data_IF_861508576726
#
_entry.id   IF_861508576726
#
_cell.length_a   1.000
_cell.length_b   1.000
_cell.length_c   1.000
_cell.angle_alpha   90.00
_cell.angle_beta   90.00
_cell.angle_gamma   90.00
#
_symmetry.space_group_name_H-M   'P 1'
#
loop_
_entity.id
_entity.type
_entity.pdbx_description
1 polymer ?
#
# COMPACT_ATOMS: atom_id res chain seq x y z
N UNK A 1 -26.31 -3.63 -10.51
CA UNK A 1 -25.31 -3.07 -8.80
C UNK A 1 -23.94 -3.58 -9.88
N UNK A 2 -23.25 -2.38 -9.00
CA UNK A 2 -21.60 -2.40 -9.06
C UNK A 2 -21.18 -2.49 -8.58
N UNK A 3 -20.42 -3.83 -8.63
CA UNK A 3 -19.69 -4.56 -7.21
C UNK A 3 -18.46 -3.67 -6.81
N UNK A 4 -18.40 -4.03 -5.52
CA UNK A 4 -17.77 -3.47 -4.29
C UNK A 4 -16.41 -2.91 -4.99
N UNK A 5 -15.44 -3.66 -6.12
CA UNK A 5 -14.69 -3.31 -7.27
C UNK A 5 -14.52 -2.35 -8.02
N UNK A 6 -15.70 -2.23 -7.89
CA UNK A 6 -15.90 -1.39 -8.89
C UNK A 6 -16.11 0.44 -8.33
N UNK A 7 -16.58 0.29 -6.85
CA UNK A 7 -16.82 1.30 -5.89
C UNK A 7 -15.57 1.77 -5.86
N UNK A 8 -14.60 1.25 -5.19
CA UNK A 8 -13.25 0.83 -4.62
C UNK A 8 -12.27 1.18 -5.52
N UNK A 9 -12.63 1.37 -6.99
CA UNK A 9 -11.32 1.86 -7.68
C UNK A 9 -10.33 0.74 -7.86
N UNK A 10 -10.25 0.02 -7.36
CA UNK A 10 -10.01 -1.23 -7.44
C UNK A 10 -9.34 -2.38 -8.66
N UNK A 11 -10.20 -1.79 -9.80
CA UNK A 11 -10.52 -2.18 -11.28
C UNK A 11 -9.35 -1.49 -12.11
N UNK A 12 -8.01 -0.88 -10.99
CA UNK A 12 -6.91 -0.56 -11.77
C UNK A 12 -5.29 -1.18 -11.45
N UNK A 13 -5.83 -2.63 -11.08
CA UNK A 13 -4.63 -3.65 -10.65
C UNK A 13 -4.42 -3.90 -12.39
N UNK A 14 -3.30 -3.19 -13.50
CA UNK A 14 -2.61 -3.75 -14.38
C UNK A 14 -3.89 -4.28 -15.70
N UNK A 15 -4.07 -2.94 -16.17
CA UNK A 15 -4.07 -3.18 -18.06
C UNK A 15 -5.00 -1.91 -18.57
N UNK A 16 -4.51 -1.28 -18.64
CA UNK A 16 -4.90 0.35 -19.81
C UNK A 16 -4.61 -0.60 -20.91
N UNK A 17 -5.33 -1.65 -21.64
CA UNK A 17 -5.28 -1.25 -23.40
C UNK A 17 -5.16 -0.35 -23.59
N UNK A 18 -3.55 -0.05 -24.27
CA UNK A 18 -3.60 0.90 -25.16
C UNK A 18 -4.79 1.08 -26.04
N UNK A 19 -5.44 1.75 -26.33
CA UNK A 19 -6.00 2.37 -27.12
C UNK A 19 -5.64 2.62 -28.40
N UNK A 20 -5.71 1.74 -29.63
CA UNK A 20 -5.18 2.82 -30.74
C UNK A 20 -5.53 3.67 -31.20
N UNK A 21 -6.77 4.16 -30.53
CA UNK A 21 -6.93 5.71 -30.48
C UNK A 21 -5.68 6.70 -30.55
N UNK A 22 -5.75 7.41 -31.23
CA UNK A 22 -4.87 8.72 -31.46
C UNK A 22 -5.44 9.77 -29.97
N UNK A 23 -4.53 9.81 -29.22
CA UNK A 23 -5.04 10.74 -28.05
C UNK A 23 -5.94 11.97 -28.89
N UNK A 24 -7.01 13.03 -28.30
CA UNK A 24 -7.51 13.85 -28.63
C UNK A 24 -6.11 14.99 -28.63
N UNK A 25 -6.40 15.63 -29.68
CA UNK A 25 -4.97 16.83 -29.84
C UNK A 25 -5.34 17.97 -28.63
N UNK A 26 -6.26 18.03 -28.54
CA UNK A 26 -6.50 19.50 -27.02
C UNK A 26 -5.94 18.61 -25.44
N UNK A 27 -4.99 17.49 -25.41
CA UNK A 27 -4.95 17.56 -24.05
C UNK A 27 -4.48 18.33 -23.33
N UNK A 28 -4.64 18.81 -22.08
CA UNK A 28 -4.13 20.13 -21.60
C UNK A 28 -2.91 19.40 -21.07
N UNK A 29 -1.42 19.40 -21.47
CA UNK A 29 -0.07 19.15 -21.10
C UNK A 29 -0.16 18.85 -19.46
N UNK A 30 -0.16 17.69 -18.90
CA UNK A 30 0.26 17.80 -17.35
C UNK A 30 1.23 18.36 -16.83
N UNK A 31 0.89 19.29 -15.98
CA UNK A 31 1.88 20.41 -15.22
C UNK A 31 2.89 19.57 -14.64
N UNK A 32 4.04 20.62 -15.28
CA UNK A 32 5.24 19.34 -14.58
C UNK A 32 5.42 19.93 -13.10
N UNK A 33 5.28 19.01 -12.77
CA UNK A 33 5.76 19.18 -10.96
C UNK A 33 7.12 19.12 -10.92
N UNK A 34 7.83 19.65 -10.08
CA UNK A 34 8.97 19.39 -9.35
C UNK A 34 9.15 18.64 -8.33
N UNK A 35 9.63 17.51 -7.92
CA UNK A 35 9.74 17.09 -7.23
C UNK A 35 10.30 17.64 -5.63
N UNK A 36 9.80 17.75 -5.03
CA UNK A 36 10.21 18.32 -3.39
C UNK A 36 9.74 17.10 -2.24
N UNK A 37 10.76 16.84 -1.71
CA UNK A 37 11.03 16.00 -0.60
C UNK A 37 9.80 16.83 0.63
N UNK A 38 9.17 16.51 1.06
CA UNK A 38 8.39 17.04 2.63
C UNK A 38 9.48 16.67 3.42
N UNK A 39 8.97 17.06 4.98
CA UNK A 39 9.65 16.41 6.17
C UNK A 39 8.81 15.36 6.18
N UNK A 40 10.07 14.56 6.91
CA UNK A 40 9.12 13.26 7.32
C UNK A 40 9.51 13.31 9.17
N UNK A 41 8.46 13.39 9.87
CA UNK A 41 8.49 13.75 11.31
C UNK A 41 8.44 11.96 11.92
N UNK A 42 9.37 12.07 12.45
CA UNK A 42 9.64 10.16 13.55
C UNK A 42 9.26 10.79 14.86
N UNK A 43 8.23 9.24 14.97
CA UNK A 43 7.71 9.59 16.42
C UNK A 43 8.52 8.98 17.10
N UNK A 44 9.26 9.62 18.23
CA UNK A 44 10.37 8.98 19.46
C UNK A 44 9.60 8.36 20.25
N UNK A 45 9.67 7.16 20.73
CA UNK A 45 8.90 6.43 22.02
C UNK A 45 9.76 6.75 22.78
N UNK A 46 9.42 7.20 24.23
CA UNK A 46 10.10 8.32 25.62
C UNK A 46 9.69 6.46 26.68
N UNK A 47 9.01 5.52 26.67
CA UNK A 47 9.10 4.33 27.52
C UNK A 47 8.32 2.96 26.54
N UNK A 48 9.03 1.93 26.58
CA UNK A 48 8.39 0.22 26.22
C UNK A 48 7.80 0.08 27.20
N UNK A 49 6.34 -0.56 27.01
CA UNK A 49 5.50 -1.52 27.94
C UNK A 49 5.51 -2.67 27.72
N UNK A 50 5.98 -3.51 29.87
CA UNK A 50 6.23 -4.58 29.55
C UNK A 50 4.98 -5.78 29.27
N UNK A 51 4.72 -6.64 28.86
CA UNK A 51 4.19 -7.51 28.76
C UNK A 51 2.97 -7.35 29.60
N UNK A 52 2.95 -7.53 31.04
CA UNK A 52 2.33 -7.40 31.91
C UNK A 52 1.61 -5.88 31.91
N UNK A 53 2.14 -4.78 31.22
CA UNK A 53 1.66 -3.69 31.36
C UNK A 53 0.51 -3.92 30.03
N UNK A 54 1.21 -4.07 28.97
CA UNK A 54 0.44 -3.97 27.82
C UNK A 54 -1.03 -5.08 28.05
N UNK A 55 -0.89 -6.11 29.04
CA UNK A 55 -2.07 -6.92 29.32
C UNK A 55 -3.16 -6.43 29.73
N UNK A 56 -2.51 -5.50 30.99
CA UNK A 56 -3.22 -4.83 32.04
C UNK A 56 -3.85 -3.73 30.97
N UNK A 57 -3.32 -3.24 30.25
CA UNK A 57 -4.16 -1.68 29.11
C UNK A 57 -5.37 -1.96 27.97
N UNK A 58 -5.21 -3.62 27.98
CA UNK A 58 -5.97 -3.98 26.67
C UNK A 58 -6.99 -4.70 27.49
N UNK A 59 -7.15 -5.25 28.91
CA UNK A 59 -8.55 -5.41 30.21
C UNK A 59 -9.53 -4.20 30.65
N UNK A 60 -10.40 -4.09 29.07
CA UNK A 60 -11.77 -3.14 28.89
C UNK A 60 -12.27 -3.64 30.63
N UNK A 61 -12.27 -4.47 31.09
CA UNK A 61 -12.77 -5.25 32.48
C UNK A 61 -12.46 -3.90 33.15
N UNK A 62 -11.40 -2.84 33.58
CA UNK A 62 -10.90 -1.53 34.46
C UNK A 62 -11.64 -0.34 34.30
N UNK A 63 -12.58 -0.39 34.55
CA UNK A 63 -12.98 1.63 34.92
C UNK A 63 -11.73 2.41 34.98
N UNK A 64 -11.93 3.29 33.93
CA UNK A 64 -10.70 4.29 33.30
C UNK A 64 -10.62 4.71 34.82
N UNK A 65 -9.42 5.17 35.99
CA UNK A 65 -9.44 5.53 36.72
C UNK A 65 -9.38 7.37 36.00
N UNK A 66 -9.55 8.50 37.05
CA UNK A 66 -9.66 9.61 37.06
C UNK A 66 -8.91 10.36 36.96
N UNK A 67 -7.23 9.98 36.06
CA UNK A 67 -5.91 10.80 36.28
C UNK A 67 -5.93 10.82 34.64
N UNK A 68 -6.84 12.10 34.50
CA UNK A 68 -6.35 12.61 33.25
C UNK A 68 -5.23 13.33 32.51
N UNK A 69 -4.83 13.13 32.39
CA UNK A 69 -3.32 13.73 31.59
C UNK A 69 -3.81 14.50 30.66
N UNK A 70 -3.57 15.76 30.85
CA UNK A 70 -4.28 17.25 29.79
C UNK A 70 -3.52 16.81 28.32
N UNK A 71 -4.53 16.32 27.63
CA UNK A 71 -4.84 16.04 26.61
C UNK A 71 -5.61 17.10 25.80
N UNK A 72 -5.93 17.64 26.07
CA UNK A 72 -7.47 18.18 25.54
C UNK A 72 -7.59 18.94 24.50
N UNK A 73 -6.96 19.55 24.10
CA UNK A 73 -7.19 20.25 22.51
C UNK A 73 -6.97 19.22 21.03
N UNK A 74 -6.00 18.42 21.27
CA UNK A 74 -5.87 17.88 19.56
C UNK A 74 -7.41 16.51 19.66
N UNK A 75 -7.64 16.52 20.67
CA UNK A 75 -9.03 15.49 20.65
C UNK A 75 -10.23 16.27 19.33
N UNK A 76 -10.74 18.05 20.35
CA UNK A 76 -11.56 18.32 19.06
C UNK A 76 -11.23 18.66 17.97
N UNK A 77 -9.88 19.15 17.56
CA UNK A 77 -9.34 19.64 16.33
C UNK A 77 -9.58 17.90 15.66
N UNK A 78 -9.15 16.92 16.18
CA UNK A 78 -9.16 15.37 15.41
C UNK A 78 -10.66 15.59 14.77
N UNK A 79 -11.19 15.83 15.67
CA UNK A 79 -12.77 15.32 15.46
C UNK A 79 -13.57 16.45 14.16
N UNK A 80 -13.25 17.48 13.78
CA UNK A 80 -13.56 18.60 13.31
C UNK A 80 -12.86 18.22 11.86
N UNK A 81 -11.65 17.54 11.82
CA UNK A 81 -10.98 17.32 10.31
C UNK A 81 -12.15 15.77 10.40
N UNK A 82 -12.19 15.33 11.25
CA UNK A 82 -12.64 13.96 10.48
C UNK A 82 -14.20 14.56 9.99
N UNK A 83 -14.41 15.06 10.76
CA UNK A 83 -16.29 15.31 10.40
C UNK A 83 -15.66 16.12 8.77
N UNK A 84 -15.19 16.77 8.61
CA UNK A 84 -14.95 18.05 7.49
C UNK A 84 -14.69 16.67 6.35
N UNK A 85 -13.60 15.59 6.48
CA UNK A 85 -13.28 14.69 5.30
C UNK A 85 -14.43 13.74 5.50
N UNK A 86 -15.45 13.49 6.68
CA UNK A 86 -16.45 12.39 5.86
C UNK A 86 -17.49 12.97 5.36
N UNK A 87 -17.80 14.50 5.68
CA UNK A 87 -18.75 15.61 4.45
C UNK A 87 -18.26 15.31 3.29
N UNK A 88 -17.00 15.62 3.19
CA UNK A 88 -16.21 15.71 1.76
C UNK A 88 -16.64 14.14 0.67
N UNK A 89 -16.33 12.74 1.72
CA UNK A 89 -16.36 11.99 0.99
C UNK A 89 -17.98 11.52 0.95
N UNK A 90 -19.11 11.90 1.60
CA UNK A 90 -20.53 12.08 1.39
C UNK A 90 -20.82 12.54 0.46
N UNK A 91 -20.50 13.95 0.03
CA UNK A 91 -20.84 14.94 -0.94
C UNK A 91 -20.11 13.71 -2.52
N UNK A 92 -19.01 13.34 -1.98
CA UNK A 92 -18.54 12.74 -3.41
C UNK A 92 -19.32 11.91 -3.83
N UNK A 93 -19.82 11.30 -2.83
CA UNK A 93 -20.57 9.78 -2.88
C UNK A 93 -22.16 9.96 -3.57
N UNK A 94 -22.79 11.23 -3.05
CA UNK A 94 -23.41 11.78 -3.27
C UNK A 94 -23.88 12.41 -4.72
N UNK A 95 -23.23 12.72 -5.18
CA UNK A 95 -22.82 12.69 -6.62
C UNK A 95 -22.63 12.10 -7.58
N UNK A 96 -22.87 10.40 -7.19
CA UNK A 96 -23.32 9.22 -8.03
C UNK A 96 -22.29 9.24 -9.48
N UNK A 97 -21.66 10.14 -9.60
CA UNK A 97 -20.43 10.16 -10.40
C UNK A 97 -20.17 8.72 -10.81
N UNK A 98 -20.28 8.37 -12.42
CA UNK A 98 -19.90 6.94 -13.41
C UNK A 98 -18.33 6.79 -12.68
N UNK A 99 -18.09 5.65 -12.56
CA UNK A 99 -16.41 4.98 -12.68
C UNK A 99 -15.40 5.61 -13.20
N UNK A 100 -16.03 5.89 -14.83
CA UNK A 100 -15.22 6.51 -15.67
C UNK A 100 -15.07 8.16 -15.27
N UNK A 101 -16.06 8.71 -14.88
CA UNK A 101 -16.41 10.36 -14.57
C UNK A 101 -14.90 10.18 -13.38
N UNK A 102 -15.61 9.65 -12.33
CA UNK A 102 -14.76 9.77 -11.25
C UNK A 102 -13.10 9.59 -11.61
N UNK A 103 -12.48 8.57 -12.53
CA UNK A 103 -11.25 8.80 -12.66
C UNK A 103 -10.64 9.44 -13.61
N UNK A 104 -11.34 10.20 -14.09
CA UNK A 104 -11.30 11.37 -15.00
C UNK A 104 -10.66 12.28 -14.10
N UNK A 105 -12.10 12.76 -13.20
CA UNK A 105 -11.58 14.47 -12.12
C UNK A 105 -10.51 13.51 -11.44
N UNK A 106 -10.53 12.14 -10.83
CA UNK A 106 -9.07 12.14 -10.17
C UNK A 106 -7.62 12.20 -10.73
N UNK A 107 -7.89 12.26 -11.71
CA UNK A 107 -6.64 12.26 -12.50
C UNK A 107 -6.23 13.73 -12.96
N UNK A 108 -7.13 14.42 -13.10
CA UNK A 108 -6.98 15.94 -13.29
C UNK A 108 -6.27 16.12 -12.03
N UNK A 109 -7.13 16.00 -10.95
CA UNK A 109 -7.04 16.84 -9.16
C UNK A 109 -6.06 16.14 -8.95
N UNK A 110 -5.16 15.25 -9.37
CA UNK A 110 -3.85 14.85 -8.66
C UNK A 110 -2.61 15.38 -9.62
N UNK A 111 -1.71 16.12 -8.97
CA UNK A 111 -0.56 16.56 -9.59
C UNK A 111 -0.02 15.74 -10.06
N UNK A 112 0.34 14.55 -9.26
CA UNK A 112 1.36 13.41 -9.14
C UNK A 112 0.81 12.36 -10.55
N UNK A 113 -0.41 12.57 -10.94
CA UNK A 113 -0.98 11.00 -11.80
C UNK A 113 -0.03 10.65 -12.73
N UNK A 114 0.73 11.74 -13.52
CA UNK A 114 2.16 11.73 -14.85
C UNK A 114 3.02 10.37 -14.46
N UNK A 115 3.47 10.16 -13.22
CA UNK A 115 4.29 9.44 -12.42
C UNK A 115 3.84 8.07 -12.86
N UNK A 116 2.42 7.60 -12.74
CA UNK A 116 2.01 6.52 -13.27
C UNK A 116 2.59 4.71 -12.88
N UNK A 117 2.93 3.92 -13.57
CA UNK A 117 3.38 2.46 -12.56
C UNK A 117 5.04 2.38 -13.56
N UNK A 118 5.60 3.61 -14.31
CA UNK A 118 6.87 3.43 -14.78
C UNK A 118 7.08 2.14 -15.62
N UNK A 119 7.88 1.39 -15.46
CA UNK A 119 8.36 -0.03 -15.87
C UNK A 119 7.24 -1.31 -15.13
N UNK A 120 7.02 -0.75 -14.03
CA UNK A 120 6.45 -1.68 -13.31
C UNK A 120 4.98 -2.38 -13.40
N UNK A 121 4.84 -2.88 -12.59
CA UNK A 121 3.67 -4.15 -12.57
C UNK A 121 2.09 -2.95 -12.42
N UNK A 122 2.43 -2.34 -11.51
CA UNK A 122 1.51 -1.30 -10.77
C UNK A 122 2.08 -0.19 -10.23
N UNK A 123 1.16 0.90 -10.12
CA UNK A 123 1.97 2.14 -9.15
C UNK A 123 2.07 1.98 -7.27
N UNK A 124 2.20 0.70 -6.93
CA UNK A 124 2.91 0.63 -5.37
C UNK A 124 4.58 0.14 -5.54
N UNK A 125 4.76 0.20 -6.81
CA UNK A 125 6.22 -0.02 -7.18
C UNK A 125 6.88 1.40 -6.73
N UNK A 126 6.11 2.05 -7.46
CA UNK A 126 6.32 3.81 -7.47
C UNK A 126 6.86 4.23 -6.03
N UNK A 127 5.63 4.17 -5.06
CA UNK A 127 5.47 4.40 -3.40
C UNK A 127 6.31 3.96 -3.05
N UNK A 128 7.59 2.46 -3.56
CA UNK A 128 8.66 1.93 -2.66
C UNK A 128 9.68 2.53 -3.25
N UNK A 129 9.51 2.97 -4.24
CA UNK A 129 10.50 3.98 -4.84
C UNK A 129 10.75 5.16 -4.21
N UNK A 130 9.48 5.62 -4.18
CA UNK A 130 9.49 7.52 -2.87
C UNK A 130 10.02 7.05 -1.53
N UNK A 131 9.17 6.11 -0.99
CA UNK A 131 9.97 5.27 0.57
C UNK A 131 11.45 5.15 0.38
N UNK A 132 12.01 4.84 -0.20
CA UNK A 132 13.28 3.85 -0.55
C UNK A 132 14.47 5.10 -0.49
N UNK A 133 13.87 5.97 -1.35
CA UNK A 133 14.82 7.40 -1.66
C UNK A 133 14.57 8.17 -0.29
N UNK A 134 13.54 8.72 0.22
CA UNK A 134 13.62 9.42 1.32
C UNK A 134 14.05 8.49 3.07
N UNK A 135 13.76 7.51 2.84
CA UNK A 135 14.13 6.55 4.25
C UNK A 135 15.43 5.62 4.01
N UNK A 136 16.49 5.75 2.50
CA UNK A 136 17.05 5.01 2.55
C UNK A 136 17.79 3.37 2.73
N UNK A 137 15.64 2.54 2.84
CA UNK A 137 15.54 1.13 2.71
C UNK A 137 16.69 0.53 2.23
N UNK A 138 17.54 0.59 0.81
CA UNK A 138 18.26 0.17 0.54
C UNK A 138 19.58 0.37 0.47
N UNK A 139 19.93 0.74 0.98
CA UNK A 139 21.15 1.72 0.59
C UNK A 139 22.48 1.25 1.62
N UNK A 140 22.14 -0.32 2.26
CA UNK A 140 23.00 -1.23 2.74
C UNK A 140 23.54 -2.45 1.04
N UNK A 141 22.89 -2.26 -0.43
CA UNK A 141 22.94 -3.25 -0.93
C UNK A 141 23.87 -2.87 -1.79
N UNK A 142 24.99 -4.05 -1.85
CA UNK A 142 25.98 -4.16 -2.23
C UNK A 142 26.89 -4.54 -1.06
N UNK A 143 26.84 -4.04 0.27
CA UNK A 143 27.58 -4.20 1.16
C UNK A 143 26.87 -5.38 1.65
N UNK A 144 25.77 -5.53 1.69
CA UNK A 144 25.24 -6.81 2.29
C UNK A 144 23.76 -7.38 0.89
N UNK A 145 23.65 -8.44 1.21
CA UNK A 145 22.28 -9.37 0.64
C UNK A 145 21.14 -8.97 1.27
N UNK A 146 20.56 -8.16 0.27
CA UNK A 146 18.66 -7.51 0.75
C UNK A 146 17.71 -8.77 0.79
N UNK A 147 17.53 -8.99 1.98
CA UNK A 147 16.12 -9.82 2.56
C UNK A 147 15.12 -9.24 2.64
N UNK A 148 13.83 -9.41 2.28
CA UNK A 148 12.84 -8.65 2.39
C UNK A 148 11.21 -9.74 2.33
N UNK A 149 10.14 -9.04 3.22
CA UNK A 149 9.31 -9.69 3.20
C UNK A 149 7.84 -8.81 2.71
N UNK A 150 7.05 -9.15 1.60
CA UNK A 150 5.83 -8.66 1.11
C UNK A 150 4.75 -9.44 1.24
N UNK A 151 4.20 -8.63 2.35
CA UNK A 151 2.60 -9.35 3.10
C UNK A 151 1.64 -8.21 2.16
N UNK A 152 0.40 -9.27 1.81
CA UNK A 152 -0.86 -8.61 1.19
C UNK A 152 0.27 -8.25 0.15
N UNK A 153 0.84 -8.44 -0.50
CA UNK A 153 2.09 -7.87 -1.35
C UNK A 153 1.51 -7.79 -3.15
N UNK A 154 0.22 -8.36 -3.65
CA UNK A 154 0.07 -8.98 -4.44
C UNK A 154 -0.43 -7.72 -4.99
N UNK A 155 0.07 -7.82 -6.50
CA UNK A 155 0.21 -8.48 -7.65
C UNK A 155 1.99 -7.94 -7.02
N UNK A 156 2.59 -7.78 -6.45
CA UNK A 156 4.19 -7.55 -6.31
C UNK A 156 4.92 -6.02 -6.33
N UNK A 157 3.90 -5.34 -6.67
CA UNK A 157 5.13 -4.34 -7.15
C UNK A 157 5.62 -3.42 -5.85
N UNK A 158 6.11 -3.82 -5.07
CA UNK A 158 7.04 -3.38 -3.79
C UNK A 158 8.33 -4.47 -4.13
N UNK A 159 7.84 -6.30 -4.12
CA UNK A 159 8.98 -6.82 -4.13
C UNK A 159 9.72 -6.75 -5.90
N UNK A 160 8.79 -6.10 -6.69
CA UNK A 160 9.37 -5.88 -7.99
C UNK A 160 10.28 -4.68 -7.64
N UNK A 161 10.09 -4.02 -7.48
CA UNK A 161 11.10 -2.40 -7.14
C UNK A 161 12.46 -2.70 -6.04
N UNK A 162 12.01 -3.80 -4.97
CA UNK A 162 13.08 -4.44 -4.32
C UNK A 162 14.28 -4.97 -5.13
N UNK A 163 13.84 -6.14 -6.15
CA UNK A 163 14.43 -6.78 -6.78
C UNK A 163 15.27 -6.01 -7.62
N UNK A 164 14.43 -5.15 -8.42
CA UNK A 164 15.57 -4.02 -9.55
C UNK A 164 16.02 -3.20 -8.55
N UNK A 165 16.08 -2.79 -7.28
CA UNK A 165 17.03 -2.21 -7.33
C UNK A 165 18.38 -2.26 -6.54
N UNK A 166 18.07 -3.86 -6.35
CA UNK A 166 19.12 -4.87 -6.20
C UNK A 166 19.94 -5.58 -7.29
N UNK A 167 19.24 -4.85 -8.76
CA UNK A 167 19.80 -5.56 -9.88
C UNK A 167 19.51 -6.99 -9.57
N UNK A 168 18.81 -7.51 -9.49
CA UNK A 168 18.26 -9.08 -9.39
C UNK A 168 19.61 -9.86 -9.07
N UNK A 169 20.37 -9.37 -8.00
CA UNK A 169 21.62 -9.98 -7.12
C UNK A 169 21.69 -9.93 -5.83
N UNK A 170 21.96 -10.78 -5.31
CA UNK A 170 22.18 -10.87 -3.74
C UNK A 170 20.67 -10.21 -3.13
N UNK A 171 19.83 -10.90 -3.76
CA UNK A 171 18.57 -10.52 -2.73
C UNK A 171 17.22 -11.75 -2.93
N UNK A 172 16.81 -11.64 -1.74
CA UNK A 172 16.29 -12.66 -1.30
C UNK A 172 14.44 -11.96 -0.76
N UNK A 173 13.15 -12.08 -1.58
CA UNK A 173 12.30 -12.09 -1.33
C UNK A 173 11.22 -13.10 -0.91
N UNK A 174 10.39 -12.86 0.05
CA UNK A 174 9.21 -13.80 0.31
C UNK A 174 8.06 -12.93 0.13
N UNK A 175 6.89 -13.60 -0.10
CA UNK A 175 5.59 -12.87 -0.13
C UNK A 175 4.60 -13.78 0.17
N UNK A 176 3.28 -13.22 0.27
CA UNK A 176 2.15 -14.06 1.16
C UNK A 176 0.81 -12.95 0.53
N UNK A 177 0.00 -13.18 0.08
CA UNK A 177 -1.43 -12.59 -0.05
C UNK A 177 -2.64 -13.52 -0.53
N UNK A 178 -3.98 -12.85 0.04
CA UNK A 178 -4.95 -13.66 -0.09
C UNK A 178 -5.35 -13.63 -2.05
N UNK A 179 -5.25 -14.90 -2.00
CA UNK A 179 -5.57 -15.52 -3.38
C UNK A 179 -7.33 -16.01 -3.53
N UNK A 180 -8.28 -15.43 -4.32
CA UNK A 180 -9.51 -15.32 -4.94
C UNK A 180 -9.56 -15.95 -6.36
N UNK A 181 -9.51 -17.44 -6.47
CA UNK A 181 -9.77 -18.33 -7.71
C UNK A 181 -10.88 -17.70 -8.65
N UNK A 182 -10.16 -17.58 -9.64
CA UNK A 182 -10.95 -16.81 -10.69
C UNK A 182 -10.28 -15.51 -11.05
N UNK A 183 -9.67 -14.81 -10.04
CA UNK A 183 -9.49 -13.21 -9.86
C UNK A 183 -8.09 -13.15 -10.14
N UNK A 184 -7.39 -13.56 -11.38
CA UNK A 184 -6.14 -13.57 -11.59
C UNK A 184 -5.41 -11.91 -11.78
N UNK A 185 -6.22 -10.97 -11.85
CA UNK A 185 -6.12 -9.45 -12.08
C UNK A 185 -5.06 -9.51 -10.33
N UNK A 186 -5.79 -10.00 -9.17
CA UNK A 186 -5.36 -9.73 -7.56
C UNK A 186 -3.95 -10.53 -6.92
N UNK A 187 -3.88 -11.86 -8.19
CA UNK A 187 -2.47 -12.68 -8.01
C UNK A 187 -1.45 -11.93 -8.11
N UNK A 188 0.05 -12.89 -7.88
CA UNK A 188 1.11 -12.34 -7.97
C UNK A 188 1.47 -12.30 -9.54
N UNK A 189 2.28 -11.16 -9.76
CA UNK A 189 2.07 -10.90 -11.19
C UNK A 189 3.82 -10.20 -11.78
N UNK A 190 4.98 -10.87 -10.67
CA UNK A 190 5.72 -10.68 -10.75
C UNK A 190 6.37 -11.26 -12.22
N UNK A 191 7.31 -10.65 -12.79
CA UNK A 191 8.35 -11.07 -14.05
C UNK A 191 8.63 -12.52 -13.82
N UNK A 192 8.76 -13.50 -15.21
CA UNK A 192 10.16 -14.58 -14.68
C UNK A 192 11.16 -15.01 -14.40
N UNK A 193 11.48 -13.72 -14.82
CA UNK A 193 12.87 -13.84 -13.85
C UNK A 193 12.84 -12.99 -12.55
N UNK A 194 11.95 -13.24 -11.93
CA UNK A 194 11.84 -12.81 -10.05
C UNK A 194 11.91 -14.33 -9.46
N UNK A 195 11.17 -14.76 -10.55
CA UNK A 195 10.91 -16.33 -9.34
C UNK A 195 11.77 -17.50 -8.67
N UNK A 196 12.96 -17.25 -8.98
CA UNK A 196 14.02 -17.79 -8.26
C UNK A 196 14.38 -16.42 -7.09
N UNK A 197 14.12 -15.77 -7.31
CA UNK A 197 14.68 -14.31 -5.93
C UNK A 197 13.20 -14.05 -5.01
N UNK A 198 12.02 -14.66 -5.32
CA UNK A 198 10.96 -14.32 -4.42
C UNK A 198 9.82 -15.06 -4.08
N UNK A 199 10.21 -15.99 -3.28
CA UNK A 199 9.11 -17.26 -3.10
C UNK A 199 7.99 -16.59 -2.56
N UNK A 200 6.76 -17.55 -3.08
CA UNK A 200 5.31 -16.89 -2.86
C UNK A 200 4.90 -18.18 -2.31
N UNK A 201 4.35 -17.71 -0.74
CA UNK A 201 3.32 -18.27 -0.13
C UNK A 201 2.08 -18.52 -0.05
N UNK A 202 1.08 -19.59 0.30
CA UNK A 202 -0.49 -19.38 0.19
C UNK A 202 -0.38 -20.00 1.13
N UNK A 203 0.23 -19.80 2.40
CA UNK A 203 -0.23 -20.44 3.48
C UNK A 203 -0.37 -21.88 3.40
N UNK A 204 -0.51 -22.21 5.08
CA UNK A 204 -1.29 -23.86 5.17
C UNK A 204 -2.51 -24.48 3.74
N UNK A 205 -3.50 -23.43 3.84
CA UNK A 205 -4.75 -23.63 3.72
C UNK A 205 -4.82 -23.29 1.68
N UNK A 206 -3.47 -22.82 1.38
CA UNK A 206 -3.43 -22.30 -0.45
C UNK A 206 -4.36 -21.13 -0.40
N UNK A 207 -5.11 -20.52 0.42
CA UNK A 207 -5.47 -19.23 0.09
C UNK A 207 -5.37 -18.40 0.38
N UNK A 208 -3.77 -17.69 1.06
CA UNK A 208 -3.12 -16.57 1.64
C UNK A 208 -3.92 -16.03 2.27
N UNK A 209 -4.67 -16.29 3.01
CA UNK A 209 -5.38 -15.80 4.69
C UNK A 209 -4.45 -15.44 5.38
N UNK A 210 -4.28 -14.07 5.90
CA UNK A 210 -3.17 -13.75 6.88
C UNK A 210 -4.18 -13.64 8.12
N UNK A 211 -5.48 -13.89 8.07
CA UNK A 211 -6.35 -14.22 9.11
C UNK A 211 -6.27 -15.30 9.98
N UNK A 212 -6.06 -16.26 9.06
CA UNK A 212 -5.86 -17.65 9.84
C UNK A 212 -4.25 -17.92 10.47
N UNK A 213 -4.18 -18.52 11.55
CA UNK A 213 -3.03 -18.71 12.20
C UNK A 213 -2.19 -19.50 11.40
N UNK A 214 -2.67 -21.07 11.15
CA UNK A 214 -2.19 -21.80 10.22
C UNK A 214 -1.12 -21.19 9.23
N UNK A 215 -1.64 -20.26 8.37
CA UNK A 215 -1.24 -19.42 6.94
C UNK A 215 -0.14 -18.63 7.45
N UNK A 216 -0.50 -18.15 8.50
CA UNK A 216 0.71 -17.52 9.22
C UNK A 216 2.27 -18.33 9.61
N UNK A 217 1.71 -19.05 10.38
CA UNK A 217 2.78 -20.07 11.37
C UNK A 217 3.59 -20.48 10.07
N UNK A 218 2.55 -21.28 8.76
CA UNK A 218 3.32 -22.22 7.51
C UNK A 218 3.88 -20.85 6.97
N UNK A 219 3.99 -19.76 6.91
CA UNK A 219 4.73 -18.65 6.39
C UNK A 219 5.94 -18.13 6.71
N UNK A 220 6.03 -17.88 7.94
CA UNK A 220 7.22 -18.08 8.95
C UNK A 220 8.26 -19.38 8.83
N UNK A 221 7.62 -20.51 8.80
CA UNK A 221 8.68 -21.30 8.82
C UNK A 221 8.73 -21.28 7.04
N UNK A 222 8.48 -20.90 6.35
CA UNK A 222 8.75 -20.58 4.76
C UNK A 222 9.92 -19.77 4.50
N UNK A 223 9.92 -18.58 5.37
CA UNK A 223 10.98 -17.64 5.14
C UNK A 223 12.33 -17.91 5.60
#
# INVERSE_FOLDING_TARGET
MDTMEQLLGFSSFGKRKRSNQTPPKDRPKAVKVDYVAEQIDFLQAHSHLTLDELATTFDTTTTPSTESTTSTDLFPLLIEALESVLDAKTRLHDARLSAGAYREARALANPWEALGRWKFVNRSAMKMAELDARLHLTKSIGTRDLSFVDLCGAPGGFSEYLVFRANYQHVRGYGISIRVRGSSHLDWQLPPSMHDLVSISFGADDTGDLYRQENMDHFVQSV
#
